data_IF_413810396554
#
_entry.id   IF_413810396554
#
_cell.length_a   1.000
_cell.length_b   1.000
_cell.length_c   1.000
_cell.angle_alpha   90.00
_cell.angle_beta   90.00
_cell.angle_gamma   90.00
#
_symmetry.space_group_name_H-M   'P 1'
#
loop_
_entity.id
_entity.type
_entity.pdbx_description
1 polymer ?
#
# COMPACT_ATOMS: atom_id res chain seq x y z
N UNK A 1 19.70 -65.82 0.98
CA UNK A 1 21.17 -65.46 1.06
C UNK A 1 21.34 -65.16 -0.68
N UNK A 2 21.30 -63.53 -1.16
CA UNK A 2 21.73 -63.36 -2.16
C UNK A 2 22.39 -62.22 -1.67
N UNK A 3 23.50 -61.48 -2.49
CA UNK A 3 23.98 -60.32 -2.24
C UNK A 3 23.09 -59.33 -2.37
N UNK A 4 23.74 -57.89 -1.94
CA UNK A 4 24.57 -56.52 -2.49
C UNK A 4 25.15 -55.78 -1.66
N UNK A 5 26.14 -55.80 -1.56
CA UNK A 5 27.53 -54.41 -1.81
C UNK A 5 27.29 -53.12 -2.22
N UNK A 6 27.73 -51.98 -1.47
CA UNK A 6 27.79 -50.93 -2.00
C UNK A 6 28.37 -50.13 -0.53
N UNK A 7 29.05 -49.16 0.05
CA UNK A 7 29.83 -48.09 -0.34
C UNK A 7 28.70 -46.69 -0.56
N UNK A 8 29.58 -45.75 0.28
CA UNK A 8 31.00 -45.05 -0.03
C UNK A 8 30.65 -43.81 0.99
N UNK A 9 31.12 -43.56 2.39
CA UNK A 9 31.45 -42.14 2.53
C UNK A 9 31.15 -40.93 1.61
N UNK A 10 30.45 -40.38 2.28
CA UNK A 10 29.91 -39.07 1.55
C UNK A 10 29.91 -37.65 2.58
N UNK A 11 30.42 -37.70 3.23
CA UNK A 11 30.52 -36.81 4.59
C UNK A 11 31.70 -35.90 4.23
N UNK A 12 31.96 -35.13 2.97
CA UNK A 12 32.69 -33.94 1.69
C UNK A 12 32.05 -32.58 1.97
N UNK A 13 33.10 -31.88 3.25
CA UNK A 13 32.42 -30.38 3.21
C UNK A 13 32.20 -29.95 1.63
N UNK A 14 31.63 -29.07 1.25
CA UNK A 14 31.19 -27.94 0.69
C UNK A 14 31.05 -26.56 1.49
N UNK A 15 32.00 -25.81 2.23
CA UNK A 15 31.82 -24.26 2.01
C UNK A 15 31.72 -24.06 0.78
N UNK A 16 30.52 -23.50 0.85
CA UNK A 16 30.55 -22.51 -0.55
C UNK A 16 29.87 -20.98 0.22
N UNK A 17 31.18 -20.44 0.18
CA UNK A 17 31.61 -19.34 0.65
C UNK A 17 31.11 -18.25 -0.80
N UNK A 18 29.51 -17.90 -0.17
CA UNK A 18 28.42 -16.86 -1.50
C UNK A 18 28.98 -15.72 -0.85
N UNK A 19 29.52 -15.00 -1.35
CA UNK A 19 29.72 -13.30 -1.61
C UNK A 19 28.77 -13.03 -1.81
N UNK A 20 27.84 -12.23 -0.38
CA UNK A 20 26.59 -11.22 -0.22
C UNK A 20 27.01 -10.13 -0.87
N UNK A 21 27.06 -9.92 -2.26
CA UNK A 21 27.11 -8.74 -2.76
C UNK A 21 26.39 -7.82 -2.18
N UNK A 22 26.56 -6.75 -1.28
CA UNK A 22 25.33 -5.66 -0.94
C UNK A 22 25.48 -4.66 -1.93
N UNK A 23 24.34 -5.61 -2.62
CA UNK A 23 23.70 -4.49 -3.81
C UNK A 23 22.37 -3.67 -2.96
N UNK A 24 23.31 -2.10 -2.66
CA UNK A 24 22.24 -0.65 -1.87
C UNK A 24 21.11 -1.35 -2.24
N UNK A 25 19.92 -2.18 -1.33
CA UNK A 25 18.77 -2.45 -1.48
C UNK A 25 17.87 -1.39 -1.77
N UNK A 26 17.54 -1.25 -3.18
CA UNK A 26 16.26 0.10 -3.50
C UNK A 26 15.31 -1.10 -2.88
N UNK A 27 14.50 0.14 -2.12
CA UNK A 27 13.48 -0.30 -1.28
C UNK A 27 11.91 -0.63 -2.52
N UNK A 28 11.32 -1.61 -2.96
CA UNK A 28 10.23 -2.02 -3.47
C UNK A 28 9.01 -2.41 -2.94
N UNK A 29 7.70 -1.47 -3.31
CA UNK A 29 6.38 -1.68 -3.04
C UNK A 29 5.45 -2.29 -4.23
N UNK A 30 4.71 -3.33 -4.09
CA UNK A 30 3.91 -3.28 -4.71
C UNK A 30 2.57 -2.43 -5.12
N UNK A 31 2.13 -1.88 -6.02
CA UNK A 31 0.96 -1.04 -5.68
C UNK A 31 0.06 -1.30 -6.70
N UNK A 32 -1.53 -1.86 -5.99
CA UNK A 32 -2.46 -1.82 -7.00
C UNK A 32 -3.12 -0.50 -7.18
N UNK A 33 -3.65 -0.76 -8.59
CA UNK A 33 -4.50 0.65 -9.03
C UNK A 33 -5.59 0.20 -9.58
N UNK A 34 -6.54 1.35 -9.57
CA UNK A 34 -7.74 1.04 -9.30
C UNK A 34 -8.66 1.28 -11.06
N UNK A 35 -7.95 0.82 -11.88
CA UNK A 35 -7.94 0.12 -13.35
C UNK A 35 -8.11 -1.27 -13.51
N UNK A 36 -8.85 -1.49 -14.75
CA UNK A 36 -8.69 -3.01 -14.98
C UNK A 36 -7.42 -4.01 -15.52
N UNK A 37 -6.78 -3.97 -14.26
CA UNK A 37 -5.60 -4.49 -13.86
C UNK A 37 -5.45 -5.97 -13.36
N UNK A 38 -4.97 -7.29 -13.90
CA UNK A 38 -4.89 -8.52 -12.94
C UNK A 38 -4.31 -8.44 -11.63
N UNK A 39 -3.06 -7.51 -11.61
CA UNK A 39 -2.12 -7.57 -10.79
C UNK A 39 -1.46 -6.16 -10.43
N UNK A 40 -0.89 -5.94 -8.79
CA UNK A 40 -0.74 -5.09 -8.67
C UNK A 40 0.87 -4.89 -9.45
N UNK A 41 1.52 -3.64 -9.68
CA UNK A 41 2.66 -3.41 -10.04
C UNK A 41 3.64 -2.54 -9.22
N UNK A 42 5.17 -2.48 -9.64
CA UNK A 42 6.19 -2.46 -8.43
C UNK A 42 6.76 -1.26 -8.69
N UNK A 43 6.59 -0.31 -7.70
CA UNK A 43 6.97 0.99 -7.72
C UNK A 43 8.87 1.00 -6.88
N UNK A 44 9.24 2.10 -6.94
CA UNK A 44 10.72 2.13 -6.04
C UNK A 44 9.84 3.20 -5.39
N UNK A 45 10.30 2.69 -3.84
CA UNK A 45 9.99 3.67 -2.64
C UNK A 45 11.31 4.76 -2.21
N UNK A 46 11.20 6.27 -2.65
CA UNK A 46 11.99 7.12 -2.27
C UNK A 46 12.42 6.97 -0.77
N UNK A 47 13.50 7.29 0.09
CA UNK A 47 13.88 7.17 1.69
C UNK A 47 13.16 8.17 2.18
N UNK A 48 12.67 9.33 1.39
CA UNK A 48 11.96 10.20 1.86
C UNK A 48 10.13 9.51 2.35
N UNK A 49 10.17 8.67 1.84
CA UNK A 49 8.76 8.40 2.42
C UNK A 49 8.54 6.86 3.30
N UNK A 50 8.48 6.81 4.22
CA UNK A 50 7.67 5.73 4.71
C UNK A 50 6.11 5.04 4.87
N UNK A 51 6.77 4.26 4.05
CA UNK A 51 5.54 3.06 3.63
C UNK A 51 4.77 2.10 3.60
N UNK A 52 3.90 1.48 4.33
CA UNK A 52 3.31 0.32 5.03
C UNK A 52 2.70 -0.39 4.03
N UNK A 53 2.00 -1.76 4.14
CA UNK A 53 0.99 -2.20 3.34
C UNK A 53 -0.51 -2.14 3.65
N UNK A 54 -0.96 -1.49 2.50
CA UNK A 54 -2.56 -0.69 2.67
C UNK A 54 -2.40 0.89 2.80
N UNK A 55 -1.19 1.32 2.95
CA UNK A 55 -0.92 2.75 2.73
C UNK A 55 -1.95 2.89 1.54
N UNK A 56 -2.36 4.65 1.34
CA UNK A 56 -2.62 5.20 0.07
C UNK A 56 -1.68 5.72 -0.53
N UNK A 57 -1.38 5.98 -1.88
CA UNK A 57 -0.21 6.40 -2.73
C UNK A 57 -0.69 6.68 -3.89
N UNK A 58 0.02 8.09 -4.39
CA UNK A 58 -0.31 8.52 -5.87
C UNK A 58 1.09 7.94 -6.45
N UNK A 59 0.71 7.19 -7.62
CA UNK A 59 1.57 6.83 -8.32
C UNK A 59 1.44 7.34 -9.77
N UNK A 60 2.31 7.22 -10.68
CA UNK A 60 2.62 7.41 -12.29
C UNK A 60 1.98 6.20 -12.82
N UNK A 61 0.98 6.32 -13.50
CA UNK A 61 0.31 5.11 -14.25
C UNK A 61 -0.21 5.72 -16.15
N UNK A 62 -0.10 4.64 -16.45
CA UNK A 62 -0.50 5.43 -18.34
C UNK A 62 0.22 7.08 -18.51
N UNK A 63 0.98 7.95 -18.12
CA UNK A 63 0.82 9.00 -18.59
C UNK A 63 0.31 9.73 -17.36
N UNK A 64 -0.27 9.34 -16.34
CA UNK A 64 -1.20 10.39 -15.62
C UNK A 64 -1.03 9.73 -14.57
N UNK A 65 -1.28 10.47 -12.99
CA UNK A 65 -1.15 10.86 -12.02
C UNK A 65 -2.16 9.83 -11.04
N UNK A 66 -2.26 8.77 -10.68
CA UNK A 66 -3.32 7.55 -10.22
C UNK A 66 -3.00 7.39 -8.09
N UNK A 67 -3.92 7.27 -7.70
CA UNK A 67 -4.08 7.01 -6.46
C UNK A 67 -4.57 5.63 -6.33
N UNK A 68 -3.46 5.03 -5.79
CA UNK A 68 -3.59 3.75 -5.87
C UNK A 68 -3.17 3.40 -4.14
N UNK A 69 -3.36 1.63 -4.10
CA UNK A 69 -2.93 1.21 -2.27
C UNK A 69 -1.89 0.16 -2.57
N UNK A 70 -0.64 0.31 -1.79
CA UNK A 70 0.08 -0.65 -1.39
C UNK A 70 -0.23 -2.06 -0.90
N UNK A 71 0.02 -3.08 -2.23
CA UNK A 71 -0.59 -4.34 -1.99
C UNK A 71 0.54 -5.47 -1.07
N UNK A 72 1.11 -4.90 -1.38
CA UNK A 72 2.93 -5.93 -0.85
C UNK A 72 4.02 -5.59 -1.07
N UNK A 73 4.81 -6.27 -1.13
CA UNK A 73 6.13 -6.26 -1.39
C UNK A 73 6.32 -6.26 -2.78
N UNK A 74 7.55 -5.70 -2.96
CA UNK A 74 7.80 -5.46 -4.72
C UNK A 74 8.11 -6.92 -5.17
N UNK A 75 7.76 -7.75 -6.30
CA UNK A 75 8.27 -8.85 -6.94
C UNK A 75 9.67 -8.72 -6.92
N UNK A 76 10.26 -7.59 -7.39
CA UNK A 76 11.27 -7.70 -7.72
C UNK A 76 12.15 -7.90 -9.18
N UNK A 77 10.82 -8.28 -9.93
CA UNK A 77 11.27 -9.11 -11.33
C UNK A 77 11.48 -8.00 -12.40
N UNK A 78 11.43 -6.77 -11.82
CA UNK A 78 11.87 -5.35 -12.84
C UNK A 78 13.36 -4.46 -12.46
N UNK A 79 13.91 -4.56 -13.64
CA UNK A 79 15.29 -3.81 -13.18
C UNK A 79 15.15 -2.09 -12.44
N UNK A 80 15.73 -2.08 -11.33
CA UNK A 80 15.49 -0.91 -10.57
C UNK A 80 15.28 0.52 -11.28
N UNK A 81 16.36 0.84 -12.53
CA UNK A 81 16.14 1.50 -13.60
C UNK A 81 14.91 1.83 -14.37
N UNK A 82 13.88 0.97 -14.22
CA UNK A 82 12.94 0.79 -14.77
C UNK A 82 11.68 1.44 -14.44
N UNK A 83 11.54 1.57 -12.98
CA UNK A 83 10.80 1.41 -11.69
C UNK A 83 10.18 3.13 -11.78
N UNK A 84 9.21 3.08 -11.96
CA UNK A 84 8.90 4.38 -11.78
C UNK A 84 8.78 5.18 -10.36
N UNK A 85 9.10 5.51 -9.12
CA UNK A 85 9.07 6.12 -7.89
C UNK A 85 7.53 6.26 -7.29
N UNK A 86 7.24 6.11 -6.33
CA UNK A 86 6.01 6.75 -5.71
C UNK A 86 6.25 7.99 -5.47
N UNK A 87 4.72 8.81 -5.33
CA UNK A 87 5.15 10.46 -5.66
C UNK A 87 4.38 10.70 -4.70
N UNK A 88 3.59 10.04 -3.47
CA UNK A 88 2.88 10.63 -2.85
C UNK A 88 2.15 9.63 -2.14
N UNK A 89 2.41 10.30 -0.41
CA UNK A 89 1.39 9.15 0.71
C UNK A 89 0.37 9.63 0.88
N UNK A 90 -1.19 9.42 1.04
CA UNK A 90 -2.12 10.03 1.21
C UNK A 90 -2.12 10.01 2.87
N UNK A 91 -2.52 11.06 3.98
CA UNK A 91 -2.73 10.69 5.30
C UNK A 91 -3.85 10.23 5.55
N UNK A 92 -3.70 8.95 5.45
CA UNK A 92 -5.05 8.09 5.47
C UNK A 92 -5.07 7.04 6.51
N UNK A 93 -5.75 6.49 7.13
CA UNK A 93 -5.04 4.75 7.64
C UNK A 93 -5.03 4.12 6.73
N UNK A 94 -4.06 3.07 7.30
CA UNK A 94 -4.04 1.86 6.05
C UNK A 94 -4.98 1.20 5.76
N UNK A 95 -5.81 0.77 4.55
CA UNK A 95 -6.33 -0.28 4.23
C UNK A 95 -6.12 -1.49 4.84
N UNK A 96 -7.19 -1.78 6.34
CA UNK A 96 -6.68 -2.99 6.77
C UNK A 96 -6.60 -4.72 5.87
N UNK A 97 -5.98 -5.68 6.32
CA UNK A 97 -5.90 -6.89 5.41
C UNK A 97 -6.73 -7.28 5.34
N UNK A 98 -7.84 -7.73 6.40
CA UNK A 98 -9.04 -7.84 6.16
C UNK A 98 -10.13 -7.60 4.52
N UNK A 99 -9.64 -6.42 4.50
CA UNK A 99 -10.31 -5.58 3.02
C UNK A 99 -9.09 -5.97 2.49
N UNK A 100 -8.24 -6.08 2.27
CA UNK A 100 -7.87 -6.08 0.74
C UNK A 100 -7.46 -7.98 0.42
N UNK A 101 -7.85 -8.44 1.75
CA UNK A 101 -7.98 -10.07 1.48
C UNK A 101 -9.58 -10.25 1.06
N UNK A 102 -10.30 -9.22 1.17
CA UNK A 102 -11.99 -9.76 0.40
C UNK A 102 -11.99 -9.64 -0.45
N UNK A 103 -10.87 -8.11 -0.64
CA UNK A 103 -11.04 -7.77 -2.22
C UNK A 103 -9.91 -8.68 -3.46
N UNK A 104 -9.58 -9.63 -2.84
CA UNK A 104 -9.06 -10.52 -3.84
C UNK A 104 -9.93 -11.65 -4.08
N UNK A 105 -10.42 -12.50 -2.91
CA UNK A 105 -11.19 -13.17 -3.14
C UNK A 105 -12.75 -12.53 -3.88
N UNK A 106 -12.72 -12.05 -3.80
CA UNK A 106 -13.81 -10.93 -4.54
C UNK A 106 -13.41 -11.26 -6.05
N UNK A 107 -12.39 -10.98 -6.08
CA UNK A 107 -11.73 -10.53 -8.05
C UNK A 107 -11.76 -11.59 -8.19
N UNK A 108 -11.02 -13.12 -7.27
CA UNK A 108 -10.96 -14.87 -7.63
C UNK A 108 -12.37 -15.12 -8.16
N UNK A 109 -12.90 -15.08 -7.29
CA UNK A 109 -14.84 -15.68 -6.89
C UNK A 109 -14.98 -14.76 -8.79
N UNK A 110 -14.97 -13.80 -8.89
CA UNK A 110 -15.74 -13.23 -9.87
C UNK A 110 -15.05 -12.87 -11.27
N UNK A 111 -14.01 -13.94 -10.87
CA UNK A 111 -12.72 -13.55 -12.73
C UNK A 111 -12.60 -12.18 -12.57
N UNK A 112 -12.81 -11.53 -12.02
CA UNK A 112 -12.88 -10.13 -12.28
C UNK A 112 -11.02 -9.64 -12.28
N UNK A 113 -10.68 -8.44 -12.76
CA UNK A 113 -9.66 -7.86 -12.40
C UNK A 113 -9.07 -7.21 -10.92
N UNK A 114 -8.33 -7.65 -10.64
CA UNK A 114 -7.95 -7.44 -8.92
C UNK A 114 -8.52 -5.33 -8.61
N UNK A 115 -7.69 -4.72 -9.56
CA UNK A 115 -7.73 -3.48 -9.74
C UNK A 115 -9.53 -2.79 -10.13
N UNK A 116 -10.11 -3.33 -10.65
CA UNK A 116 -11.52 -3.55 -11.40
C UNK A 116 -12.56 -3.47 -9.67
N UNK A 117 -12.18 -4.60 -9.09
CA UNK A 117 -12.39 -4.68 -7.51
C UNK A 117 -12.27 -3.79 -6.47
N UNK A 118 -11.23 -3.40 -6.96
CA UNK A 118 -10.54 -1.97 -5.96
C UNK A 118 -11.09 -1.00 -6.00
N UNK A 119 -11.34 -0.94 -7.08
CA UNK A 119 -12.31 0.90 -7.91
C UNK A 119 -13.70 0.79 -7.27
N UNK A 120 -14.28 -0.48 -6.98
CA UNK A 120 -15.75 -0.38 -6.57
C UNK A 120 -15.44 -0.28 -5.27
N UNK A 121 -14.36 -0.26 -4.73
CA UNK A 121 -14.21 -0.22 -3.27
C UNK A 121 -13.55 1.12 -2.98
N UNK A 122 -13.34 1.78 -3.70
CA UNK A 122 -12.86 3.17 -3.86
C UNK A 122 -13.63 4.20 -4.35
N UNK A 123 -15.25 4.17 -3.50
CA UNK A 123 -16.13 4.39 -4.42
C UNK A 123 -16.28 5.78 -4.09
N UNK A 124 -15.29 7.17 -3.90
CA UNK A 124 -14.89 8.56 -4.02
C UNK A 124 -13.66 8.83 -3.99
N UNK A 125 -12.91 8.37 -5.54
CA UNK A 125 -11.69 9.70 -5.02
C UNK A 125 -11.09 10.82 -4.78
N UNK A 126 -12.50 11.17 -4.47
CA UNK A 126 -11.86 12.71 -3.68
C UNK A 126 -12.24 12.55 -2.37
N UNK A 127 -12.28 11.52 -1.60
CA UNK A 127 -12.27 11.33 -0.14
C UNK A 127 -10.95 10.52 0.12
N UNK A 128 -9.34 10.61 -0.93
CA UNK A 128 -9.19 10.17 -0.65
C UNK A 128 -7.79 11.43 -0.20
N UNK A 129 -8.31 12.89 -0.38
CA UNK A 129 -7.64 14.17 -0.27
C UNK A 129 -8.78 14.80 1.33
N UNK A 130 -8.35 15.33 2.15
CA UNK A 130 -9.01 16.25 3.16
C UNK A 130 -9.80 16.87 3.03
N UNK A 131 -10.81 16.48 3.56
CA UNK A 131 -12.28 17.99 3.27
C UNK A 131 -11.76 19.03 3.42
N UNK A 132 -12.22 19.94 2.82
CA UNK A 132 -12.44 21.57 2.42
C UNK A 132 -12.81 21.51 3.93
N UNK A 133 -12.49 22.54 4.68
CA UNK A 133 -13.48 22.95 6.15
C UNK A 133 -14.29 23.82 5.48
N UNK A 134 -15.44 23.20 6.09
CA UNK A 134 -16.94 23.93 5.84
C UNK A 134 -16.98 25.05 7.33
N UNK A 135 -17.25 26.54 6.53
CA UNK A 135 -17.12 27.54 7.21
C UNK A 135 -19.16 27.29 8.02
N UNK A 136 -19.30 27.40 9.42
CA UNK A 136 -20.09 27.59 9.98
C UNK A 136 -20.48 28.52 10.44
N UNK A 137 -21.51 29.26 10.61
CA UNK A 137 -22.28 30.36 11.03
C UNK A 137 -23.16 30.04 12.47
N UNK A 138 -23.12 30.06 13.42
CA UNK A 138 -23.90 29.86 14.91
C UNK A 138 -24.68 31.31 15.02
N UNK A 139 -26.06 31.89 15.50
CA UNK A 139 -26.54 32.61 16.03
C UNK A 139 -25.55 32.89 17.36
N UNK A 140 -24.81 33.87 17.65
CA UNK A 140 -24.42 33.99 18.88
C UNK A 140 -25.71 34.27 20.20
N UNK A 141 -25.37 33.30 21.59
CA UNK A 141 -26.46 32.93 22.67
C UNK A 141 -26.58 34.51 23.23
N UNK A 142 -27.91 34.53 23.31
CA UNK A 142 -28.25 35.79 24.05
C UNK A 142 -27.15 36.15 25.02
N UNK A 143 -27.32 37.69 25.53
CA UNK A 143 -26.15 38.22 26.34
C UNK A 143 -26.56 37.54 27.66
N UNK A 144 -25.86 37.01 28.59
CA UNK A 144 -26.32 36.69 30.11
C UNK A 144 -26.85 37.70 30.83
N UNK A 145 -28.24 37.98 31.33
CA UNK A 145 -28.61 39.10 32.14
C UNK A 145 -27.88 39.26 33.42
N UNK A 146 -26.61 40.45 33.37
CA UNK A 146 -26.34 40.95 34.17
C UNK A 146 -27.29 40.74 35.62
N UNK A 147 -26.68 40.15 36.97
CA UNK A 147 -27.38 40.47 37.85
C UNK A 147 -27.55 41.96 38.21
N UNK A 148 -29.08 42.48 38.12
CA UNK A 148 -29.19 43.63 38.72
C UNK A 148 -29.07 43.54 40.58
N UNK A 149 -27.90 44.54 40.77
CA UNK A 149 -27.60 44.69 42.12
C UNK A 149 -28.94 45.50 42.16
N UNK A 150 -29.08 45.23 43.41
CA UNK A 150 -30.50 45.24 44.34
C UNK A 150 -30.56 46.96 45.04
N UNK A 151 -30.82 47.71 44.81
CA UNK A 151 -30.99 48.98 45.70
C UNK A 151 -32.11 48.55 46.97
N UNK A 152 -31.52 48.86 47.84
CA UNK A 152 -31.80 49.08 49.03
C UNK A 152 -31.65 50.15 50.22
#
# INVERSE_FOLDING_TARGET
MSNKSGQSDFFAEEESSGESVRTSSTHTLSVLVPYPVGRAYDYSVPETLSLEIGDYVTVPFGGREVAGVIWGEGAGDVKPEKLKPVLYKHPLRPMPKVQRDFIEWVARYCVAPLGSVLKMSLSVPAGLTPLKPAVGYQISPPPHPSPRRGEG
#
